data_IF_254858966798
#
_entry.id   IF_254858966798
#
_cell.length_a   1.000
_cell.length_b   1.000
_cell.length_c   1.000
_cell.angle_alpha   90.00
_cell.angle_beta   90.00
_cell.angle_gamma   90.00
#
_symmetry.space_group_name_H-M   'P 1'
#
loop_
_entity.id
_entity.type
_entity.pdbx_description
1 polymer ?
#
# COMPACT_ATOMS: atom_id res chain seq x y z
N UNK A 1 -3.12 3.41 7.74
CA UNK A 1 -3.37 4.81 7.54
C UNK A 1 -3.08 5.41 8.61
N UNK A 2 -3.71 5.61 9.91
CA UNK A 2 -2.38 6.74 11.15
C UNK A 2 -1.40 6.45 10.66
N UNK A 3 -0.72 5.35 10.56
CA UNK A 3 0.87 5.22 10.53
C UNK A 3 1.39 6.38 9.17
N UNK A 4 0.88 6.34 8.03
CA UNK A 4 1.18 7.19 6.80
C UNK A 4 0.74 8.83 7.05
N UNK A 5 -0.22 8.82 8.10
CA UNK A 5 -0.27 10.37 8.94
C UNK A 5 0.61 11.16 9.89
N UNK A 6 0.95 10.16 10.59
CA UNK A 6 1.90 10.34 11.61
C UNK A 6 3.68 10.33 11.03
N UNK A 7 3.84 10.13 10.07
CA UNK A 7 4.81 10.55 8.89
C UNK A 7 4.79 11.93 8.81
N UNK A 8 3.36 12.51 7.69
CA UNK A 8 3.33 13.87 7.85
C UNK A 8 3.20 14.63 8.96
N UNK A 9 2.90 14.03 9.79
CA UNK A 9 3.32 14.84 11.61
C UNK A 9 4.58 15.14 11.72
N UNK A 10 5.20 13.56 11.90
CA UNK A 10 6.83 14.47 12.23
C UNK A 10 7.31 15.03 10.60
N UNK A 11 6.74 15.06 9.85
CA UNK A 11 7.71 15.94 8.63
C UNK A 11 6.72 17.43 9.22
N UNK A 12 5.41 17.61 9.64
CA UNK A 12 4.71 18.86 9.91
C UNK A 12 5.40 19.68 11.74
N UNK A 13 6.57 19.43 11.62
CA UNK A 13 6.44 20.49 12.55
C UNK A 13 6.34 21.80 13.07
N UNK A 14 5.24 22.26 14.27
CA UNK A 14 4.88 23.48 14.32
C UNK A 14 5.77 24.57 13.46
N UNK A 15 4.57 24.76 12.77
CA UNK A 15 4.30 26.54 12.23
C UNK A 15 3.40 26.37 11.17
N UNK A 16 2.03 27.65 10.67
CA UNK A 16 1.53 27.45 9.89
C UNK A 16 2.02 27.38 8.18
N UNK A 17 3.37 26.72 8.23
CA UNK A 17 3.56 26.73 6.47
C UNK A 17 4.09 25.30 6.26
N UNK A 18 3.26 24.67 5.67
CA UNK A 18 2.53 23.23 5.55
C UNK A 18 3.77 22.30 4.58
N UNK A 19 4.79 23.04 4.23
CA UNK A 19 5.89 22.09 3.40
C UNK A 19 7.11 23.32 4.05
N UNK A 20 8.31 22.69 4.73
CA UNK A 20 9.34 23.54 4.97
C UNK A 20 10.73 23.44 3.86
N UNK A 21 11.30 24.36 3.42
CA UNK A 21 11.40 25.35 2.01
C UNK A 21 12.04 24.08 1.23
N UNK A 22 13.02 23.17 2.09
CA UNK A 22 14.11 22.07 1.81
C UNK A 22 13.45 20.95 1.57
N UNK A 23 11.86 20.55 1.58
CA UNK A 23 12.16 19.35 0.65
C UNK A 23 11.22 20.00 -1.07
N UNK A 24 10.95 21.19 -1.11
CA UNK A 24 10.18 21.14 -2.41
C UNK A 24 9.13 21.06 -2.68
N UNK A 25 8.24 21.04 -3.59
CA UNK A 25 7.19 20.64 -3.79
C UNK A 25 6.42 19.15 -3.56
N UNK A 26 5.86 18.47 -2.89
CA UNK A 26 5.47 17.45 -2.12
C UNK A 26 4.34 16.82 -2.82
N UNK A 27 4.98 15.55 -3.81
CA UNK A 27 4.23 15.09 -4.39
C UNK A 27 4.04 13.84 -3.51
N UNK A 28 2.64 13.20 -4.08
CA UNK A 28 2.00 12.00 -3.49
C UNK A 28 1.86 11.15 -4.92
N UNK A 29 1.94 9.66 -4.98
CA UNK A 29 1.92 9.10 -6.59
C UNK A 29 0.90 8.24 -5.65
N UNK A 30 -0.30 7.55 -5.78
CA UNK A 30 -1.19 6.32 -5.96
C UNK A 30 -1.02 5.85 -6.78
N UNK A 31 -0.55 4.80 -6.62
CA UNK A 31 -0.80 3.38 -7.30
C UNK A 31 -2.41 2.46 -7.71
N UNK A 32 -2.57 2.68 -8.90
CA UNK A 32 -4.18 1.45 -8.63
C UNK A 32 -5.27 2.39 -8.62
N UNK A 33 -6.18 1.95 -9.28
CA UNK A 33 -7.23 2.59 -9.25
C UNK A 33 -8.77 1.61 -8.45
N UNK A 34 -8.15 0.83 -7.24
CA UNK A 34 -8.81 0.19 -6.58
C UNK A 34 -9.10 0.84 -4.97
N UNK A 35 -10.23 -0.16 -4.70
CA UNK A 35 -10.83 0.80 -3.36
C UNK A 35 -9.45 1.17 -2.56
N UNK A 36 -8.11 -0.01 -2.66
CA UNK A 36 -7.80 0.99 -1.59
C UNK A 36 -6.72 2.44 -1.85
N UNK A 37 -6.75 2.21 -3.28
CA UNK A 37 -5.93 4.06 -3.50
C UNK A 37 -7.10 4.86 -3.32
N UNK A 38 -8.30 4.34 -3.99
CA UNK A 38 -9.27 5.36 -3.74
C UNK A 38 -9.65 6.07 -1.68
N UNK A 39 -9.48 4.81 -0.92
CA UNK A 39 -9.49 5.12 0.33
C UNK A 39 -8.21 5.96 0.67
N UNK A 40 -7.22 5.99 0.24
CA UNK A 40 -6.37 7.13 0.38
C UNK A 40 -5.69 8.34 -0.16
N UNK A 41 -6.49 8.10 -1.19
CA UNK A 41 -7.20 9.14 -2.40
C UNK A 41 -7.85 10.09 -1.39
N UNK A 42 -8.60 9.55 -0.87
CA UNK A 42 -10.36 10.58 0.03
C UNK A 42 -9.26 11.11 0.68
N UNK A 43 -8.39 10.51 1.82
CA UNK A 43 -7.72 11.04 3.18
C UNK A 43 -6.82 12.02 2.60
N UNK A 44 -6.05 12.16 1.55
CA UNK A 44 -5.48 12.98 0.86
C UNK A 44 -6.05 14.28 0.88
N UNK A 45 -7.38 14.43 0.02
CA UNK A 45 -7.97 15.26 -0.36
C UNK A 45 -8.36 16.32 1.09
N UNK A 46 -8.43 15.77 1.86
CA UNK A 46 -8.26 16.84 3.43
C UNK A 46 -6.92 17.28 3.54
N UNK A 47 -5.98 17.45 2.51
CA UNK A 47 -4.68 18.42 2.88
C UNK A 47 -5.04 19.41 1.63
N UNK A 48 -4.58 20.54 1.71
CA UNK A 48 -4.38 21.28 0.75
C UNK A 48 -3.43 21.03 -0.76
N UNK A 49 -4.31 20.58 -1.36
CA UNK A 49 -3.99 19.83 -2.92
C UNK A 49 -4.44 20.11 -3.93
N UNK A 50 -3.35 19.60 -4.93
CA UNK A 50 -4.11 19.37 -6.24
C UNK A 50 -3.63 18.11 -6.99
N UNK A 51 -4.43 17.69 -7.79
CA UNK A 51 -4.73 16.43 -8.51
C UNK A 51 -3.64 17.10 -9.70
N UNK A 52 -2.96 16.46 -10.32
CA UNK A 52 -2.07 16.39 -11.38
C UNK A 52 -1.94 14.85 -12.79
N UNK A 53 -1.34 15.40 -13.83
CA UNK A 53 -1.52 14.23 -14.61
C UNK A 53 0.12 13.76 -14.76
N UNK A 54 0.71 12.91 -14.81
CA UNK A 54 1.84 11.92 -15.05
C UNK A 54 2.57 12.62 -15.90
N UNK A 55 2.15 13.00 -16.86
CA UNK A 55 2.85 14.45 -18.12
C UNK A 55 3.46 15.62 -16.99
N UNK A 56 2.60 16.20 -16.01
CA UNK A 56 2.69 17.48 -15.47
C UNK A 56 4.04 16.82 -14.33
N UNK A 57 4.01 15.49 -14.00
CA UNK A 57 5.25 15.74 -12.85
C UNK A 57 6.50 16.09 -12.55
N UNK A 58 7.13 15.96 -14.10
CA UNK A 58 8.46 16.69 -13.84
C UNK A 58 8.57 18.20 -13.33
N UNK A 59 7.47 18.79 -14.16
CA UNK A 59 7.25 20.32 -14.06
C UNK A 59 7.03 20.82 -12.45
N UNK A 60 6.03 19.76 -11.92
CA UNK A 60 5.68 20.32 -10.11
C UNK A 60 6.92 19.83 -9.52
N UNK A 61 7.69 18.74 -9.84
CA UNK A 61 8.73 18.28 -8.72
C UNK A 61 9.79 19.17 -9.05
N UNK A 62 10.23 20.23 -10.33
CA UNK A 62 11.04 21.18 -9.90
C UNK A 62 10.13 22.76 -9.91
N UNK A 63 9.44 22.91 -10.11
CA UNK A 63 8.82 24.46 -9.97
C UNK A 63 7.55 24.52 -9.03
N UNK A 64 6.75 23.37 -8.43
CA UNK A 64 5.66 23.57 -7.88
C UNK A 64 5.57 24.54 -6.60
N UNK A 65 4.24 25.01 -6.26
CA UNK A 65 4.10 26.07 -5.30
C UNK A 65 3.99 25.24 -4.10
N UNK A 66 4.93 25.74 -3.25
CA UNK A 66 5.35 25.01 -1.97
C UNK A 66 4.00 24.97 -0.48
N UNK A 67 3.26 26.01 -1.17
CA UNK A 67 2.11 26.04 0.00
C UNK A 67 0.62 24.86 -0.21
N UNK A 68 1.25 24.11 -1.08
CA UNK A 68 -0.14 22.91 -1.17
C UNK A 68 1.15 21.38 -1.72
N UNK A 69 0.07 20.59 -1.33
CA UNK A 69 0.58 19.01 -1.92
C UNK A 69 0.16 18.56 -3.28
N UNK A 70 0.99 17.90 -4.04
CA UNK A 70 0.21 17.15 -5.43
C UNK A 70 0.08 15.83 -5.28
N UNK A 71 -1.08 15.24 -5.76
CA UNK A 71 -1.82 14.23 -5.83
C UNK A 71 -1.92 13.83 -7.35
N UNK A 72 -0.87 12.95 -7.51
CA UNK A 72 -0.99 11.90 -8.85
C UNK A 72 -1.36 10.25 -8.88
N UNK A 73 -2.26 9.84 -9.55
CA UNK A 73 -3.17 8.58 -9.56
C UNK A 73 -2.22 7.80 -11.06
N UNK A 74 -1.60 7.09 -10.81
CA UNK A 74 -0.94 6.19 -11.78
C UNK A 74 -1.40 4.54 -11.81
N UNK A 75 -1.33 4.90 -13.45
CA UNK A 75 -1.57 3.37 -13.84
C UNK A 75 -1.01 2.47 -13.66
N UNK A 76 -0.62 1.25 -14.25
CA UNK A 76 0.26 0.34 -14.22
C UNK A 76 1.02 0.44 -15.43
N UNK A 77 0.76 1.17 -16.51
CA UNK A 77 1.24 1.67 -17.60
C UNK A 77 2.80 2.66 -17.22
N UNK A 78 2.27 3.25 -16.57
CA UNK A 78 3.21 4.77 -15.89
C UNK A 78 4.43 4.56 -15.11
N UNK A 79 5.79 3.75 -16.08
CA UNK A 79 6.75 3.66 -15.41
C UNK A 79 7.88 4.32 -14.75
N UNK A 80 7.47 5.72 -15.25
CA UNK A 80 8.88 6.40 -14.69
C UNK A 80 8.27 7.99 -13.74
N UNK A 81 7.44 6.93 -12.83
CA UNK A 81 7.00 8.05 -11.56
C UNK A 81 7.79 8.30 -10.57
N UNK A 82 8.54 7.40 -10.04
CA UNK A 82 9.60 7.38 -8.73
C UNK A 82 10.61 8.29 -8.86
N UNK A 83 11.39 9.05 -9.62
CA UNK A 83 11.97 10.41 -9.84
C UNK A 83 11.57 11.52 -9.39
N UNK A 84 10.29 11.01 -9.55
CA UNK A 84 9.01 12.78 -9.48
C UNK A 84 8.43 12.48 -7.86
N UNK A 85 8.58 11.40 -7.53
CA UNK A 85 7.27 10.94 -6.20
C UNK A 85 8.38 11.97 -5.03
N UNK A 86 7.86 12.15 -4.23
CA UNK A 86 8.11 12.06 -2.44
C UNK A 86 8.18 10.90 -2.10
N UNK A 87 6.22 10.66 -2.21
CA UNK A 87 5.48 9.73 -1.25
C UNK A 87 4.97 8.87 -2.17
N UNK A 88 5.16 7.75 -2.24
CA UNK A 88 4.48 6.38 -2.86
C UNK A 88 3.51 5.44 -2.37
N UNK A 89 2.35 5.94 -2.46
CA UNK A 89 0.95 5.00 -1.83
C UNK A 89 0.72 3.97 -3.03
N UNK A 90 1.71 2.51 -2.81
CA UNK A 90 1.37 1.67 -3.33
C UNK A 90 -0.20 0.72 -2.94
N UNK A 91 -0.57 0.93 -4.10
CA UNK A 91 -1.62 -0.19 -3.58
C UNK A 91 -2.31 -0.86 -4.75
N UNK A 92 -1.77 -1.55 -5.62
CA UNK A 92 -1.45 -2.14 -6.79
C UNK A 92 -1.62 -3.97 -6.64
N UNK A 93 -2.34 -4.88 -7.00
CA UNK A 93 -2.17 -6.14 -6.85
C UNK A 93 -0.78 -6.23 -8.00
N UNK A 94 -0.08 -6.89 -7.58
CA UNK A 94 1.38 -7.48 -8.61
C UNK A 94 1.11 -9.15 -8.35
N UNK A 95 1.72 -9.17 -9.94
CA UNK A 95 2.15 -11.18 -10.25
C UNK A 95 3.18 -11.32 -10.69
N UNK A 96 4.16 -11.93 -11.10
CA UNK A 96 5.41 -12.25 -11.03
C UNK A 96 5.89 -12.05 -12.42
N UNK A 97 4.58 -11.98 -13.55
CA UNK A 97 4.73 -12.04 -14.76
C UNK A 97 4.73 -10.49 -15.13
N UNK A 98 4.30 -9.30 -14.09
CA UNK A 98 4.15 -8.18 -14.62
C UNK A 98 5.46 -7.31 -14.13
N UNK A 99 5.79 -6.45 -14.63
CA UNK A 99 7.32 -5.61 -14.18
C UNK A 99 6.97 -4.96 -12.74
N UNK A 100 8.51 -4.97 -12.00
CA UNK A 100 8.12 -4.25 -10.62
C UNK A 100 8.20 -2.66 -11.15
N UNK A 101 7.22 -2.16 -9.67
CA UNK A 101 6.92 -1.02 -10.01
C UNK A 101 8.58 0.11 -9.23
N UNK A 102 9.52 -0.81 -8.31
CA UNK A 102 10.51 -0.51 -8.18
C UNK A 102 11.68 -1.75 -7.67
N UNK A 103 12.60 -1.48 -8.90
CA UNK A 103 13.37 -2.38 -8.46
C UNK A 103 14.92 -2.01 -7.68
N UNK A 104 15.66 -3.17 -7.04
CA UNK A 104 16.78 -2.73 -6.40
C UNK A 104 17.46 -1.76 -7.44
N UNK A 105 17.99 -2.17 -8.30
CA UNK A 105 19.12 -1.18 -9.13
C UNK A 105 18.02 0.65 -9.63
N UNK A 106 16.83 0.80 -9.15
CA UNK A 106 16.09 1.47 -9.25
C UNK A 106 16.28 2.20 -7.79
N UNK A 107 15.67 1.85 -6.76
CA UNK A 107 16.14 2.33 -5.71
C UNK A 107 17.66 2.85 -5.44
N UNK A 108 18.21 1.97 -5.95
CA UNK A 108 19.79 2.63 -5.63
C UNK A 108 20.17 3.93 -6.23
N UNK A 109 19.21 4.09 -7.45
CA UNK A 109 19.09 5.02 -8.21
C UNK A 109 18.70 6.23 -7.37
N UNK A 110 17.37 6.09 -7.15
CA UNK A 110 16.67 6.98 -6.67
C UNK A 110 16.69 7.67 -5.21
N UNK A 111 17.60 6.78 -4.62
CA UNK A 111 17.98 7.01 -2.73
C UNK A 111 19.50 7.85 -3.09
N UNK A 112 20.53 7.63 -4.62
CA UNK A 112 21.37 8.25 -3.97
C UNK A 112 21.25 9.90 -3.74
N UNK A 113 22.47 10.17 -2.91
CA UNK A 113 21.94 11.66 -2.03
C UNK A 113 22.25 12.79 -3.31
N UNK A 114 21.81 13.81 -3.18
CA UNK A 114 21.95 14.77 -4.03
C UNK A 114 22.25 15.93 -3.33
N UNK A 115 23.52 16.16 -3.37
CA UNK A 115 24.03 17.32 -2.25
C UNK A 115 23.57 18.49 -3.49
N UNK A 116 22.84 19.24 -2.33
CA UNK A 116 22.27 21.10 -2.50
C UNK A 116 22.84 21.82 -1.38
N UNK A 117 23.02 23.11 -1.86
CA UNK A 117 23.58 23.54 -0.16
C UNK A 117 22.68 23.65 0.71
N UNK A 118 23.11 23.18 1.68
CA UNK A 118 22.09 23.58 3.05
C UNK A 118 21.89 25.02 3.34
N UNK A 119 20.88 25.50 3.61
CA UNK A 119 20.78 26.58 4.36
C UNK A 119 20.46 26.56 5.40
N UNK A 120 21.23 27.21 6.72
CA UNK A 120 20.87 27.35 8.20
C UNK A 120 19.70 27.41 8.35
N UNK A 121 19.47 26.47 8.77
CA UNK A 121 17.89 26.00 9.59
C UNK A 121 17.30 25.09 8.64
N UNK A 122 17.28 24.79 7.56
CA UNK A 122 16.45 23.83 6.28
C UNK A 122 17.48 23.01 5.68
N UNK A 123 17.80 21.83 6.37
CA UNK A 123 18.61 20.76 5.88
C UNK A 123 18.26 20.51 4.51
N UNK A 124 18.46 20.32 3.74
CA UNK A 124 17.82 19.66 2.21
C UNK A 124 17.76 18.11 2.45
N UNK A 125 16.72 17.83 2.27
CA UNK A 125 16.60 15.95 1.85
C UNK A 125 17.92 15.53 0.70
N UNK A 126 18.25 14.17 1.29
CA UNK A 126 19.33 13.60 0.79
C UNK A 126 19.10 13.04 -0.31
N UNK A 127 17.58 12.83 -1.02
CA UNK A 127 16.90 12.50 -2.24
C UNK A 127 15.31 13.02 -1.81
N UNK A 128 14.67 12.07 -3.36
CA UNK A 128 13.60 13.06 -3.46
C UNK A 128 12.24 12.00 -2.81
N UNK A 129 12.63 10.80 -2.75
CA UNK A 129 11.98 9.87 -2.76
C UNK A 129 11.77 9.41 -0.86
N UNK A 130 11.42 10.15 -0.38
CA UNK A 130 10.81 10.25 1.09
C UNK A 130 10.59 8.74 1.69
N UNK A 131 9.37 8.52 1.16
CA UNK A 131 8.78 7.68 2.31
C UNK A 131 8.06 7.02 0.91
N UNK A 132 7.65 5.26 1.22
CA UNK A 132 6.68 4.02 0.74
C UNK A 132 5.75 3.69 1.40
N UNK A 133 4.43 4.03 1.38
CA UNK A 133 3.59 3.04 1.68
C UNK A 133 3.33 1.74 1.05
N UNK A 134 3.99 0.75 0.93
CA UNK A 134 3.15 -0.36 0.45
C UNK A 134 1.69 -1.11 1.33
N UNK A 135 0.71 -1.24 0.83
CA UNK A 135 -0.26 -1.53 1.31
C UNK A 135 -0.72 -2.80 1.15
N UNK A 136 -0.11 -2.86 -0.42
CA UNK A 136 -0.68 -4.94 -1.04
C UNK A 136 0.40 -5.86 -0.04
N UNK A 137 1.58 -5.03 0.15
CA UNK A 137 2.58 -5.49 1.63
C UNK A 137 2.86 -7.63 1.24
N UNK A 138 3.41 -7.06 -0.25
CA UNK A 138 4.33 -8.34 -0.72
C UNK A 138 5.06 -8.93 -1.18
N UNK A 139 6.06 -9.64 -0.24
CA UNK A 139 7.34 -9.86 -0.07
C UNK A 139 7.62 -10.36 -1.20
N UNK A 140 8.68 -9.25 -1.62
CA UNK A 140 9.74 -9.37 -2.87
C UNK A 140 8.60 -9.37 -4.02
N UNK A 141 7.54 -8.51 -3.93
CA UNK A 141 6.07 -7.97 -4.88
C UNK A 141 6.56 -6.69 -5.86
N UNK A 142 5.79 -5.89 -5.99
CA UNK A 142 5.91 -4.93 -6.84
C UNK A 142 7.27 -3.84 -6.26
N UNK A 143 7.82 -3.70 -4.90
CA UNK A 143 8.78 -3.06 -4.50
C UNK A 143 9.64 -4.35 -4.09
N UNK A 144 10.44 -4.14 -5.19
CA UNK A 144 11.73 -5.45 -5.16
C UNK A 144 12.26 -5.61 -3.65
N UNK A 145 12.34 -4.66 -3.55
CA UNK A 145 13.55 -4.79 -2.12
C UNK A 145 12.57 -4.87 -0.46
N UNK A 146 11.62 -5.07 -0.94
CA UNK A 146 10.93 -5.00 0.01
C UNK A 146 10.40 -6.71 0.44
N UNK A 147 11.49 -6.75 1.33
CA UNK A 147 11.89 -8.69 2.24
C UNK A 147 10.84 -9.05 2.79
N UNK A 148 10.11 -8.13 3.47
CA UNK A 148 9.32 -8.74 4.89
C UNK A 148 8.55 -7.02 4.96
N UNK A 149 7.29 -7.34 5.60
CA UNK A 149 6.73 -6.58 6.02
C UNK A 149 6.31 -6.08 7.42
N UNK A 150 6.14 -4.47 7.70
CA UNK A 150 6.19 -3.81 8.87
C UNK A 150 4.76 -4.69 9.07
N UNK A 151 5.13 -4.58 10.79
CA UNK A 151 3.83 -4.93 11.61
C UNK A 151 3.27 -3.14 12.45
N UNK A 152 2.02 -3.85 12.99
CA UNK A 152 1.37 -2.67 13.64
C UNK A 152 2.36 -2.38 14.66
N UNK A 153 3.04 -3.04 15.52
CA UNK A 153 3.65 -2.93 16.39
C UNK A 153 4.77 -1.97 16.39
N UNK A 154 5.85 -1.79 14.81
CA UNK A 154 6.73 -1.49 14.30
C UNK A 154 6.33 -1.60 12.81
N UNK A 155 5.28 -0.36 12.70
CA UNK A 155 4.78 -0.34 11.46
C UNK A 155 5.63 0.95 10.36
N UNK A 156 7.09 0.99 10.44
CA UNK A 156 8.01 1.80 10.06
C UNK A 156 9.59 1.05 10.02
N UNK A 157 10.16 0.93 8.80
CA UNK A 157 12.01 0.75 8.82
C UNK A 157 12.14 1.92 7.84
N UNK A 158 13.48 1.91 7.74
CA UNK A 158 14.43 2.24 6.80
C UNK A 158 15.10 1.23 6.00
N UNK A 159 14.58 1.61 4.88
CA UNK A 159 15.73 0.65 3.66
C UNK A 159 16.77 1.53 3.18
N UNK A 160 18.12 1.08 3.17
CA UNK A 160 18.95 1.07 2.77
C UNK A 160 18.93 0.85 1.38
N UNK A 161 19.44 1.84 0.39
CA UNK A 161 19.85 1.26 -0.86
C UNK A 161 21.33 0.43 -1.04
N UNK A 162 22.14 1.24 -0.36
CA UNK A 162 23.72 1.38 -0.53
C UNK A 162 24.23 -0.50 0.01
N UNK A 163 23.43 -0.58 1.24
CA UNK A 163 23.79 -1.75 1.77
C UNK A 163 22.87 -3.09 1.26
N UNK A 164 21.81 -2.53 0.99
CA UNK A 164 19.86 -3.26 0.83
C UNK A 164 19.89 -4.35 1.67
N UNK A 165 19.70 -3.18 2.87
CA UNK A 165 18.84 -4.05 4.15
C UNK A 165 18.02 -2.55 4.79
N UNK A 166 17.62 -3.14 5.99
CA UNK A 166 16.14 -2.35 6.26
C UNK A 166 16.65 -2.70 7.44
N UNK A 167 16.35 -1.40 8.56
CA UNK A 167 16.69 -1.55 9.68
C UNK A 167 15.50 -0.78 10.45
N UNK A 168 15.16 -1.11 11.78
CA UNK A 168 13.78 -0.19 12.55
C UNK A 168 15.18 1.19 13.02
N UNK A 169 16.24 1.45 12.78
CA UNK A 169 16.59 2.43 13.33
C UNK A 169 16.63 3.56 12.48
N UNK A 170 15.93 5.01 12.92
CA UNK A 170 16.12 6.24 12.04
C UNK A 170 17.41 7.30 12.08
N UNK A 171 18.60 6.60 11.84
CA UNK A 171 19.88 7.27 11.92
C UNK A 171 20.51 7.03 11.31
N UNK A 172 19.88 6.09 9.87
CA UNK A 172 20.74 6.23 8.62
C UNK A 172 21.04 7.33 7.68
N UNK A 173 21.96 7.91 7.54
CA UNK A 173 22.02 9.24 6.68
C UNK A 173 21.21 9.21 5.21
N UNK A 174 21.08 8.25 4.84
CA UNK A 174 20.47 7.94 3.22
C UNK A 174 19.44 6.33 3.39
N UNK A 175 18.45 6.76 3.87
CA UNK A 175 17.24 5.55 3.29
C UNK A 175 15.94 6.60 3.23
N UNK A 176 15.19 5.33 2.49
CA UNK A 176 14.06 5.57 2.37
C UNK A 176 12.79 4.97 3.45
N UNK A 177 11.91 5.84 3.85
CA UNK A 177 10.64 5.24 5.04
C UNK A 177 9.72 4.19 4.16
N UNK A 178 9.77 3.33 4.60
CA UNK A 178 8.60 1.91 4.08
C UNK A 178 7.89 1.72 5.11
N UNK A 179 6.85 1.36 4.91
CA UNK A 179 5.51 1.08 5.59
C UNK A 179 4.54 0.18 4.72
N UNK A 180 4.67 -1.55 5.14
CA UNK A 180 3.99 -2.34 5.02
C UNK A 180 3.54 -3.43 5.81
N UNK A 181 2.53 -2.66 6.23
CA UNK A 181 1.66 -3.33 6.83
C UNK A 181 0.33 -4.44 6.44
N UNK A 182 0.46 -5.66 6.34
CA UNK A 182 -0.39 -6.91 5.95
C UNK A 182 -1.84 -6.64 6.43
N UNK A 183 -1.95 -6.04 7.64
CA UNK A 183 -3.52 -6.10 8.33
C UNK A 183 -3.92 -5.05 8.77
N UNK A 184 -3.58 -4.29 7.90
CA UNK A 184 -3.88 -2.44 7.79
C UNK A 184 -5.52 -2.44 8.27
N UNK A 185 -6.24 -2.87 7.92
CA UNK A 185 -7.73 -2.90 8.66
C UNK A 185 -8.04 -2.90 10.29
N UNK A 186 -6.72 -3.86 11.18
CA UNK A 186 -7.01 -3.54 11.76
C UNK A 186 -6.23 -2.62 13.03
N UNK A 187 -5.54 -1.37 11.90
CA UNK A 187 -5.37 -0.25 12.61
C UNK A 187 -6.75 0.52 12.63
N UNK A 188 -7.63 0.13 12.58
CA UNK A 188 -9.41 0.79 12.76
C UNK A 188 -10.16 -0.20 12.74
N UNK A 189 -10.00 -0.91 14.14
CA UNK A 189 -10.77 -2.04 13.92
C UNK A 189 -12.41 -1.78 14.06
N UNK A 190 -12.66 -0.60 14.71
CA UNK A 190 -14.32 -0.32 14.95
C UNK A 190 -14.48 0.27 13.37
N UNK A 191 -14.17 0.61 12.64
CA UNK A 191 -14.57 0.84 11.83
C UNK A 191 -14.82 -0.33 10.91
N UNK A 192 -13.32 -1.10 10.52
CA UNK A 192 -13.55 -2.43 10.16
C UNK A 192 -14.21 -3.42 10.61
N UNK A 193 -14.75 -3.59 12.00
CA UNK A 193 -16.01 -4.75 12.58
C UNK A 193 -17.06 -3.78 11.94
N UNK A 194 -17.30 -2.46 11.66
CA UNK A 194 -18.51 -1.99 11.58
C UNK A 194 -18.77 -2.70 10.65
N UNK A 195 -18.12 -1.52 9.02
CA UNK A 195 -18.24 -1.88 7.73
C UNK A 195 -18.55 -3.82 7.60
N UNK A 196 -17.41 -4.34 8.38
CA UNK A 196 -17.77 -5.68 7.43
C UNK A 196 -18.79 -6.47 8.00
N UNK A 197 -19.68 -5.83 9.53
CA UNK A 197 -20.95 -6.32 9.71
C UNK A 197 -21.89 -5.67 8.92
N UNK A 198 -22.20 -4.28 8.40
CA UNK A 198 -23.08 -3.96 7.53
C UNK A 198 -22.49 -4.69 6.08
N UNK A 199 -22.03 -4.96 5.54
CA UNK A 199 -21.94 -5.96 4.15
C UNK A 199 -22.41 -7.68 4.97
N UNK A 200 -22.11 -8.40 6.03
CA UNK A 200 -22.23 -9.09 6.19
C UNK A 200 -23.38 -9.38 6.78
N UNK A 201 -24.38 -8.82 7.28
CA UNK A 201 -25.43 -8.77 8.24
C UNK A 201 -26.95 -9.38 7.49
N UNK A 202 -27.25 -8.48 5.94
CA UNK A 202 -27.94 -8.94 4.92
C UNK A 202 -28.06 -10.78 4.70
N UNK A 203 -26.53 -11.30 4.75
CA UNK A 203 -26.92 -12.68 4.34
C UNK A 203 -26.79 -13.50 5.83
N UNK A 204 -26.88 -12.44 6.98
CA UNK A 204 -26.97 -13.85 8.52
C UNK A 204 -28.34 -14.75 8.29
N UNK A 205 -28.95 -14.19 7.75
CA UNK A 205 -30.26 -14.63 7.59
C UNK A 205 -30.47 -16.51 6.29
N UNK A 206 -29.93 -16.32 5.34
CA UNK A 206 -29.35 -17.16 4.69
C UNK A 206 -28.52 -18.23 4.84
N UNK A 207 -27.31 -17.96 5.89
CA UNK A 207 -26.96 -18.66 6.28
C UNK A 207 -27.18 -19.44 7.79
N UNK A 208 -28.08 -19.00 7.96
CA UNK A 208 -29.04 -19.65 9.37
C UNK A 208 -30.06 -20.68 8.83
N UNK A 209 -30.19 -20.31 7.42
CA UNK A 209 -31.19 -21.12 6.94
C UNK A 209 -30.61 -22.48 5.73
N UNK A 210 -28.86 -22.43 6.17
CA UNK A 210 -28.40 -23.64 5.50
C UNK A 210 -28.13 -24.94 6.56
N UNK A 211 -29.17 -25.07 6.50
CA UNK A 211 -29.47 -26.72 7.22
C UNK A 211 -28.87 -27.47 6.99
N UNK A 212 -28.05 -28.82 7.84
CA UNK A 212 -27.12 -29.40 7.68
C UNK A 212 -28.24 -30.86 7.25
N UNK A 213 -29.46 -30.79 7.55
CA UNK A 213 -30.59 -31.62 7.31
C UNK A 213 -31.07 -31.97 5.63
N UNK A 214 -30.71 -31.13 4.96
CA UNK A 214 -30.93 -30.87 3.06
C UNK A 214 -29.90 -31.04 2.67
N UNK A 215 -29.15 -31.71 1.36
CA UNK A 215 -28.55 -32.10 0.96
C UNK A 215 -28.38 -30.77 -0.05
N UNK A 216 -27.21 -30.35 -0.32
CA UNK A 216 -26.38 -29.36 -1.12
C UNK A 216 -26.97 -28.56 -1.63
N UNK A 217 -27.62 -29.55 -2.87
CA UNK A 217 -28.44 -28.78 -3.95
C UNK A 217 -29.65 -27.99 -3.48
N UNK A 218 -30.38 -28.47 -2.35
CA UNK A 218 -31.71 -28.10 -1.54
C UNK A 218 -31.83 -27.34 -0.91
N UNK A 219 -30.32 -26.58 -0.48
CA UNK A 219 -30.31 -25.43 0.51
C UNK A 219 -30.83 -24.07 -0.17
N UNK A 220 -31.84 -23.61 0.58
CA UNK A 220 -32.36 -22.21 0.71
C UNK A 220 -31.92 -20.98 0.86
N UNK A 221 -31.39 -20.48 0.22
CA UNK A 221 -30.11 -19.42 0.21
C UNK A 221 -29.78 -18.61 -1.38
N UNK A 222 -29.42 -17.48 -1.23
CA UNK A 222 -28.73 -16.78 -1.97
C UNK A 222 -27.63 -17.68 -2.34
N UNK A 223 -27.08 -17.33 -4.19
CA UNK A 223 -26.05 -18.13 -4.66
C UNK A 223 -24.90 -17.65 -4.15
N UNK A 224 -24.68 -16.40 -3.69
CA UNK A 224 -23.71 -15.76 -3.10
C UNK A 224 -23.55 -16.67 -1.77
N UNK A 225 -24.40 -17.17 -1.08
CA UNK A 225 -24.05 -18.07 0.56
C UNK A 225 -23.78 -19.20 -0.09
N UNK A 226 -24.76 -19.84 -1.05
CA UNK A 226 -24.39 -21.12 -1.53
C UNK A 226 -22.76 -21.57 -1.86
N UNK A 227 -22.56 -20.52 -2.92
CA UNK A 227 -20.91 -20.47 -3.57
C UNK A 227 -20.33 -20.03 -2.17
N UNK A 228 -20.13 -19.67 -1.39
CA UNK A 228 -19.13 -19.61 -0.36
C UNK A 228 -18.96 -20.64 0.82
N UNK A 229 -20.00 -22.00 -0.03
CA UNK A 229 -20.27 -22.86 1.28
C UNK A 229 -18.72 -23.92 0.44
N UNK A 230 -16.98 -24.10 1.29
CA UNK A 230 -16.59 -24.71 0.71
C UNK A 230 -16.92 -26.57 1.15
N UNK A 231 -17.11 -26.19 2.16
CA UNK A 231 -17.57 -27.96 2.76
C UNK A 231 -18.75 -28.23 2.98
N UNK A 232 -19.49 -29.32 2.67
CA UNK A 232 -20.40 -29.87 3.35
C UNK A 232 -20.26 -31.15 3.80
N UNK A 233 -20.91 -31.74 5.32
CA UNK A 233 -21.13 -33.04 5.35
C UNK A 233 -19.91 -34.09 5.58
N UNK A 234 -18.28 -33.19 5.84
CA UNK A 234 -17.38 -33.93 5.57
C UNK A 234 -16.41 -33.63 4.42
N UNK A 235 -17.16 -33.32 3.48
CA UNK A 235 -16.77 -33.20 1.94
C UNK A 235 -16.45 -32.23 1.28
N UNK A 236 -16.12 -31.86 0.45
CA UNK A 236 -15.62 -30.60 -0.60
C UNK A 236 -16.86 -30.47 -1.18
N UNK A 237 -17.30 -29.67 -1.68
CA UNK A 237 -18.98 -28.76 -2.05
C UNK A 237 -17.84 -28.76 -3.76
N UNK A 238 -19.12 -28.82 -4.78
CA UNK A 238 -18.43 -29.13 -6.03
C UNK A 238 -17.30 -28.16 -6.67
N UNK A 239 -18.04 -27.46 -6.39
CA UNK A 239 -17.38 -25.98 -7.09
C UNK A 239 -15.26 -25.83 -6.37
N UNK A 240 -15.43 -26.94 -5.34
CA UNK A 240 -14.13 -26.90 -5.00
C UNK A 240 -13.37 -27.97 -4.48
N UNK A 241 -13.85 -29.16 -5.48
CA UNK A 241 -12.99 -30.40 -5.38
C UNK A 241 -11.81 -30.28 -6.24
N UNK A 242 -11.65 -29.35 -6.82
CA UNK A 242 -10.08 -28.95 -7.38
C UNK A 242 -9.07 -28.96 -6.08
N UNK A 243 -9.81 -28.30 -4.88
CA UNK A 243 -8.88 -28.47 -3.80
C UNK A 243 -8.35 -30.10 -3.29
N UNK A 244 -8.77 -31.12 -3.64
CA UNK A 244 -8.19 -32.28 -3.49
C UNK A 244 -7.17 -32.89 -4.80
N UNK A 245 -7.67 -32.43 -5.62
CA UNK A 245 -6.30 -32.35 -6.90
C UNK A 245 -5.00 -31.61 -6.70
N UNK A 246 -5.20 -30.35 -5.91
CA UNK A 246 -3.95 -28.82 -5.91
C UNK A 246 -3.36 -30.13 -4.75
N UNK A 247 -4.16 -30.84 -3.46
CA UNK A 247 -3.48 -31.39 -2.31
C UNK A 247 -2.29 -32.60 -2.76
N UNK A 248 -3.26 -33.14 -3.71
CA UNK A 248 -2.42 -34.48 -4.31
C UNK A 248 -1.44 -34.66 -5.16
N UNK A 249 -1.65 -33.15 -5.93
CA UNK A 249 -0.12 -32.74 -6.64
C UNK A 249 0.71 -31.97 -5.82
N UNK A 250 0.60 -31.54 -4.73
CA UNK A 250 1.66 -31.16 -3.31
C UNK A 250 2.35 -32.24 -3.14
N UNK A 251 2.13 -33.24 -2.56
CA UNK A 251 1.84 -33.99 -2.20
C UNK A 251 3.02 -35.03 -2.76
N UNK A 252 2.90 -35.39 -4.18
CA UNK A 252 3.53 -35.77 -4.88
C UNK A 252 5.26 -35.03 -5.05
N UNK A 253 5.03 -33.99 -4.85
CA UNK A 253 5.98 -33.31 -5.56
C UNK A 253 7.07 -32.86 -4.42
N UNK A 254 6.70 -33.76 -3.35
CA UNK A 254 7.90 -33.63 -1.71
C UNK A 254 8.72 -34.83 -1.83
#
# INVERSE_FOLDING_TARGET
MFSVFKLSDHISSKEHNITQRSLGPLVFVFTGSGNVSQGAQELFQHLPHEFVDVATLPKVAQKGQLNKVYGCVVTRADHMIAPYATVIINGVYWDARTPRLITIPDAKHLLTPVHKYDMPGCPTLPHRLVAICDISADPGGSIEFMTECTTIDKPFMIYDADFHTSSDSFDSPSGCLVCSIDNMPAQMPLEATSQFGDLLFPYVMDMLNCTTELPFDRLACRPEVKGAIITTDGHLAPNYEYIADLRSARSTSV
#
